data_IF_316442898886
#
_entry.id   IF_316442898886
#
_cell.length_a   1.000
_cell.length_b   1.000
_cell.length_c   1.000
_cell.angle_alpha   90.00
_cell.angle_beta   90.00
_cell.angle_gamma   90.00
#
_symmetry.space_group_name_H-M   'P 1'
#
loop_
_entity.id
_entity.type
_entity.pdbx_description
1 polymer ?
#
# COMPACT_ATOMS: atom_id res chain seq x y z
N UNK A 1 7.44 0.69 26.85
CA UNK A 1 6.60 0.36 28.25
C UNK A 1 5.22 -0.66 27.50
N UNK A 2 5.20 -0.92 28.78
CA UNK A 2 4.20 -2.59 28.44
C UNK A 2 2.81 -1.51 28.85
N UNK A 3 2.14 -1.70 27.71
CA UNK A 3 0.92 -1.20 27.67
C UNK A 3 -0.57 -2.56 27.48
N UNK A 4 -2.06 -1.89 27.98
CA UNK A 4 -2.99 -2.66 27.84
C UNK A 4 -3.81 -2.23 26.39
N UNK A 5 -3.38 -1.25 25.84
CA UNK A 5 -3.75 -0.87 24.73
C UNK A 5 -3.59 -1.83 23.54
N UNK A 6 -4.74 -2.06 22.76
CA UNK A 6 -4.39 -3.03 21.53
C UNK A 6 -3.89 -2.46 20.70
N UNK A 7 -2.98 -3.50 20.46
CA UNK A 7 -2.36 -3.08 18.76
C UNK A 7 -2.47 -3.52 17.40
N UNK A 8 -3.24 -2.47 16.83
CA UNK A 8 -4.16 -2.60 14.94
C UNK A 8 -2.61 -2.81 14.52
N UNK A 9 -2.52 -3.61 13.51
CA UNK A 9 -1.87 -3.63 12.16
C UNK A 9 -2.71 -4.26 11.09
N UNK A 10 -3.01 -3.42 10.17
CA UNK A 10 -3.51 -3.97 8.99
C UNK A 10 -4.64 -4.92 9.02
N UNK A 11 -5.89 -4.21 9.85
CA UNK A 11 -7.11 -4.67 10.17
C UNK A 11 -6.96 -6.01 11.01
N UNK A 12 -5.75 -6.11 12.19
CA UNK A 12 -6.15 -7.07 12.88
C UNK A 12 -5.46 -6.86 13.92
N UNK A 13 -6.34 -7.15 15.23
CA UNK A 13 -5.69 -6.74 16.63
C UNK A 13 -5.19 -7.54 17.19
N UNK A 14 -4.14 -7.40 17.99
CA UNK A 14 -3.25 -7.97 18.76
C UNK A 14 -3.25 -7.36 20.38
N UNK A 15 -3.21 -8.43 21.54
CA UNK A 15 -2.68 -7.97 22.49
C UNK A 15 -1.22 -7.80 22.46
N UNK A 16 -0.45 -6.59 23.40
CA UNK A 16 0.55 -6.55 23.42
C UNK A 16 1.04 -7.34 24.82
N UNK A 17 0.37 -7.28 25.51
CA UNK A 17 0.86 -8.66 26.36
C UNK A 17 1.27 -9.66 26.21
N UNK A 18 0.54 -10.38 25.39
CA UNK A 18 0.40 -12.13 25.19
C UNK A 18 0.97 -12.42 23.95
N UNK A 19 0.71 -11.20 23.19
CA UNK A 19 1.41 -11.42 21.40
C UNK A 19 1.78 -10.70 21.01
N UNK A 20 3.38 -10.64 21.73
CA UNK A 20 4.31 -9.90 21.75
C UNK A 20 5.21 -10.73 20.10
N UNK A 21 5.40 -11.63 20.32
CA UNK A 21 5.70 -12.73 18.89
C UNK A 21 4.96 -12.43 17.38
N UNK A 22 3.52 -12.56 17.88
CA UNK A 22 2.98 -12.43 16.61
C UNK A 22 2.76 -10.84 16.02
N UNK A 23 2.78 -9.98 16.85
CA UNK A 23 3.11 -8.45 16.55
C UNK A 23 4.17 -8.50 15.41
N UNK A 24 5.62 -8.59 16.48
CA UNK A 24 6.58 -8.98 15.59
C UNK A 24 6.88 -9.85 14.38
N UNK A 25 6.02 -11.04 14.41
CA UNK A 25 5.98 -11.72 13.16
C UNK A 25 5.01 -11.19 11.81
N UNK A 26 4.28 -10.11 12.24
CA UNK A 26 3.16 -9.82 11.40
C UNK A 26 3.96 -8.54 10.75
N UNK A 27 4.41 -7.88 11.34
CA UNK A 27 5.21 -6.24 10.99
C UNK A 27 6.63 -6.78 10.36
N UNK A 28 7.22 -8.13 10.55
CA UNK A 28 8.40 -8.53 9.93
C UNK A 28 8.07 -9.23 8.37
N UNK A 29 7.06 -9.53 8.36
CA UNK A 29 6.45 -10.18 7.58
C UNK A 29 6.21 -9.91 6.06
N UNK A 30 5.89 -7.70 6.49
CA UNK A 30 5.36 -6.60 5.54
C UNK A 30 6.99 -6.96 4.73
N UNK A 31 6.21 -6.36 3.16
CA UNK A 31 7.71 -6.11 2.26
C UNK A 31 8.52 -4.74 2.77
N UNK A 32 9.75 -4.69 3.06
CA UNK A 32 10.02 -3.51 3.43
C UNK A 32 10.89 -2.85 2.29
N UNK A 33 10.49 -1.59 1.69
CA UNK A 33 11.79 -1.29 0.49
C UNK A 33 12.41 -0.13 1.05
N UNK A 34 13.57 0.15 0.98
CA UNK A 34 14.18 1.36 1.19
C UNK A 34 14.84 1.57 0.34
N UNK A 35 15.67 3.36 0.52
CA UNK A 35 16.62 3.60 -0.28
C UNK A 35 17.71 2.26 -0.97
N UNK A 36 17.77 2.18 -1.93
CA UNK A 36 18.67 1.69 -2.87
C UNK A 36 20.30 1.75 -3.70
N UNK A 37 21.56 1.44 -3.55
CA UNK A 37 22.49 2.25 -4.38
C UNK A 37 22.82 1.25 -5.31
N UNK A 38 23.76 1.84 -6.11
CA UNK A 38 24.50 0.75 -7.28
C UNK A 38 23.20 0.14 -8.01
N UNK A 39 21.97 0.20 -7.85
CA UNK A 39 21.10 -0.17 -9.04
C UNK A 39 21.50 0.51 -10.64
N UNK A 40 21.50 0.26 -12.04
CA UNK A 40 21.47 0.10 -12.39
C UNK A 40 21.05 1.65 -13.57
N UNK A 41 21.24 2.64 -13.74
CA UNK A 41 21.05 4.20 -14.08
C UNK A 41 19.90 4.44 -14.56
N UNK A 42 18.66 5.01 -13.84
CA UNK A 42 17.20 4.98 -14.48
C UNK A 42 17.63 6.29 -15.81
N UNK A 43 16.93 5.35 -16.89
CA UNK A 43 16.59 6.05 -18.55
C UNK A 43 18.08 6.31 -19.06
N UNK A 44 18.72 5.15 -18.18
CA UNK A 44 20.72 4.97 -18.70
C UNK A 44 22.14 6.10 -18.53
N UNK A 45 20.97 7.04 -18.36
CA UNK A 45 22.15 8.48 -17.23
C UNK A 45 22.16 8.72 -16.55
N UNK A 46 20.74 8.16 -15.77
CA UNK A 46 19.95 9.00 -14.41
C UNK A 46 20.50 8.44 -13.32
N UNK A 47 19.93 8.92 -11.87
CA UNK A 47 20.39 8.31 -10.94
C UNK A 47 20.80 6.86 -10.98
N UNK A 48 21.68 6.09 -9.98
CA UNK A 48 22.40 4.70 -9.58
C UNK A 48 22.11 5.00 -8.13
N UNK A 49 21.07 5.78 -7.70
CA UNK A 49 21.54 5.48 -5.88
C UNK A 49 19.50 6.54 -5.76
N UNK A 50 18.29 6.20 -5.00
CA UNK A 50 17.37 6.88 -4.65
C UNK A 50 17.37 7.88 -3.33
N UNK A 51 18.44 7.75 -2.89
CA UNK A 51 18.92 8.01 -1.37
C UNK A 51 18.37 9.69 -1.72
N UNK A 52 17.52 10.48 -0.55
CA UNK A 52 17.53 11.62 -0.48
C UNK A 52 16.11 12.51 -1.41
N UNK A 53 15.83 11.43 -2.33
CA UNK A 53 14.43 11.33 -2.95
C UNK A 53 13.50 10.51 -3.08
N UNK A 54 13.70 9.16 -3.23
CA UNK A 54 12.78 8.05 -3.13
C UNK A 54 11.63 7.93 -1.99
N UNK A 55 11.90 8.19 -0.84
CA UNK A 55 10.93 7.96 -0.26
C UNK A 55 9.48 7.74 -0.06
N UNK A 56 9.13 8.26 -0.74
CA UNK A 56 7.55 8.34 -0.96
C UNK A 56 7.31 7.69 -2.21
N UNK A 57 8.34 7.04 -3.16
CA UNK A 57 8.43 6.18 -4.44
C UNK A 57 8.55 4.44 -3.27
N UNK A 58 9.54 4.44 -2.19
CA UNK A 58 9.08 3.32 -1.50
C UNK A 58 8.31 2.86 -0.83
N UNK A 59 7.71 4.28 0.12
CA UNK A 59 6.29 4.21 0.51
C UNK A 59 5.23 3.07 -0.08
N UNK A 60 5.30 4.09 -1.35
CA UNK A 60 4.16 3.22 -2.51
C UNK A 60 4.45 1.73 -3.16
N UNK A 61 5.34 1.74 -3.02
CA UNK A 61 6.23 0.23 -3.37
C UNK A 61 5.82 -0.73 -2.03
N UNK A 62 5.61 -0.07 -1.17
CA UNK A 62 5.27 -0.85 0.28
C UNK A 62 3.90 -1.02 0.45
N UNK A 63 3.19 -0.21 -0.02
CA UNK A 63 1.53 -0.31 0.14
C UNK A 63 1.23 -1.07 -1.03
N UNK A 64 1.47 -1.04 -2.08
CA UNK A 64 1.47 -2.26 -3.15
C UNK A 64 1.63 -3.36 -2.78
N UNK A 65 3.04 -3.55 -2.47
CA UNK A 65 3.72 -4.73 -2.01
C UNK A 65 2.77 -5.43 -1.06
N UNK A 66 2.18 -4.81 -0.40
CA UNK A 66 1.14 -5.09 1.01
C UNK A 66 0.04 -6.11 -0.13
N UNK A 67 -0.34 -5.25 -0.95
CA UNK A 67 -1.68 -5.28 -1.96
C UNK A 67 -1.25 -6.67 -2.77
N UNK A 68 -0.72 -6.83 -3.21
CA UNK A 68 -0.07 -7.80 -3.93
C UNK A 68 0.30 -9.41 -3.36
N UNK A 69 0.91 -9.19 -1.62
CA UNK A 69 0.71 -9.85 -0.49
C UNK A 69 -0.31 -10.50 0.14
N UNK A 70 -1.59 -10.20 -0.11
CA UNK A 70 -2.98 -10.18 -0.01
C UNK A 70 -3.57 -11.05 -0.90
N UNK A 71 -3.30 -10.21 -1.98
CA UNK A 71 -4.07 -11.09 -3.74
C UNK A 71 -3.54 -12.59 -4.08
N UNK A 72 -2.01 -12.63 -3.51
CA UNK A 72 -1.47 -14.30 -4.02
C UNK A 72 -0.94 -15.03 -2.84
N UNK A 73 -1.45 -14.18 -1.57
CA UNK A 73 -0.58 -14.93 -0.38
C UNK A 73 -1.39 -15.16 0.87
N UNK A 74 -2.59 -13.82 0.61
CA UNK A 74 -3.47 -13.89 1.66
C UNK A 74 -2.67 -12.60 2.83
N UNK A 75 -3.51 -12.14 3.86
CA UNK A 75 -3.53 -11.51 4.90
C UNK A 75 -2.78 -12.29 5.96
N UNK A 76 -3.02 -13.17 5.86
CA UNK A 76 -3.00 -14.59 7.08
C UNK A 76 -1.12 -14.95 7.23
N UNK A 77 -0.65 -15.09 5.48
CA UNK A 77 0.71 -15.51 5.34
C UNK A 77 1.80 -14.55 6.01
N UNK A 78 2.78 -14.90 6.53
CA UNK A 78 4.08 -14.74 7.36
C UNK A 78 5.32 -15.36 6.88
N UNK A 79 6.46 -14.45 6.55
CA UNK A 79 7.64 -14.94 6.12
C UNK A 79 8.47 -15.20 7.67
N UNK A 80 9.13 -16.31 7.13
CA UNK A 80 10.09 -17.03 8.42
C UNK A 80 11.32 -16.98 7.05
N UNK A 81 12.51 -16.71 8.73
CA UNK A 81 13.87 -16.49 7.89
C UNK A 81 14.84 -17.59 7.33
N UNK A 82 15.33 -18.08 6.44
CA UNK A 82 15.84 -18.99 6.07
C UNK A 82 15.14 -20.39 5.80
N UNK A 83 13.93 -19.96 5.66
CA UNK A 83 12.54 -21.12 4.74
C UNK A 83 12.36 -20.71 3.32
N UNK A 84 12.27 -22.12 2.40
CA UNK A 84 12.06 -21.74 1.42
C UNK A 84 10.81 -21.05 1.10
N UNK A 85 10.73 -19.68 0.33
CA UNK A 85 9.67 -19.01 0.05
C UNK A 85 8.93 -19.91 -0.88
N UNK A 86 7.57 -18.92 -1.13
CA UNK A 86 6.65 -20.06 -2.04
C UNK A 86 7.41 -19.48 -3.95
N UNK A 87 6.77 -19.98 -4.67
CA UNK A 87 7.02 -19.02 -5.97
C UNK A 87 5.75 -17.57 -6.37
N UNK A 88 5.10 -17.39 -5.94
CA UNK A 88 4.25 -16.30 -5.57
C UNK A 88 5.03 -15.58 -5.08
N UNK A 89 5.50 -15.84 -3.88
CA UNK A 89 6.16 -14.77 -2.77
C UNK A 89 7.38 -13.88 -3.68
N UNK A 90 8.54 -15.15 -4.77
CA UNK A 90 9.62 -14.78 -5.16
C UNK A 90 8.77 -13.72 -6.64
N UNK A 91 7.71 -13.58 -7.39
CA UNK A 91 7.08 -12.96 -7.97
C UNK A 91 6.85 -11.71 -7.91
N UNK A 92 6.47 -11.91 -6.98
CA UNK A 92 5.96 -10.49 -6.24
C UNK A 92 6.96 -9.80 -5.76
N UNK A 93 8.25 -10.19 -4.91
CA UNK A 93 9.71 -9.17 -4.27
C UNK A 93 10.61 -8.98 -5.87
N UNK A 94 10.07 -9.79 -6.61
CA UNK A 94 10.79 -9.69 -8.29
C UNK A 94 9.90 -8.47 -9.00
N UNK A 95 8.88 -8.29 -8.76
CA UNK A 95 7.92 -7.09 -9.52
C UNK A 95 8.53 -5.43 -8.79
N UNK A 96 8.94 -5.64 -7.95
CA UNK A 96 9.85 -4.61 -7.30
C UNK A 96 11.38 -4.54 -7.22
N UNK A 97 11.89 -5.50 -7.56
CA UNK A 97 13.49 -5.25 -7.48
C UNK A 97 13.69 -3.90 -8.31
N UNK A 98 15.19 -3.70 -8.10
CA UNK A 98 15.65 -2.42 -8.74
C UNK A 98 15.98 -2.55 -10.31
N UNK A 99 15.51 -3.02 -11.14
CA UNK A 99 15.41 -2.91 -12.42
C UNK A 99 14.79 -2.96 -13.63
N UNK A 100 14.91 -2.40 -14.09
CA UNK A 100 13.91 -1.30 -15.49
C UNK A 100 13.23 -2.79 -15.77
N UNK A 101 12.88 -3.94 -16.29
CA UNK A 101 12.02 -5.24 -16.43
C UNK A 101 11.11 -5.59 -15.33
N UNK A 102 11.50 -5.06 -14.22
CA UNK A 102 10.94 -5.31 -13.07
C UNK A 102 9.45 -4.46 -12.86
N UNK A 103 8.28 -4.30 -12.57
CA UNK A 103 6.82 -3.87 -13.18
C UNK A 103 6.48 -2.19 -12.10
N UNK A 104 6.87 -2.58 -10.78
CA UNK A 104 7.06 -1.55 -9.81
C UNK A 104 8.44 -1.23 -9.21
N UNK A 105 9.54 -1.25 -10.00
CA UNK A 105 10.64 -0.69 -9.27
C UNK A 105 10.84 0.29 -9.72
N UNK A 106 12.34 1.00 -8.97
CA UNK A 106 12.00 2.39 -8.50
C UNK A 106 12.47 2.99 -9.74
N UNK A 107 12.68 2.17 -10.90
CA UNK A 107 12.74 2.95 -12.34
C UNK A 107 11.58 3.08 -13.36
N UNK A 108 10.51 2.05 -13.11
CA UNK A 108 9.40 2.55 -13.79
C UNK A 108 8.59 3.45 -12.84
N UNK A 109 8.67 3.14 -11.48
CA UNK A 109 8.20 4.40 -10.84
C UNK A 109 8.41 6.09 -11.00
N UNK A 110 9.93 6.06 -11.03
CA UNK A 110 10.54 7.17 -11.33
C UNK A 110 10.26 7.93 -13.24
N UNK A 111 10.45 7.01 -14.06
CA UNK A 111 9.94 6.83 -15.51
C UNK A 111 8.27 7.33 -15.49
N UNK A 112 7.64 6.78 -15.28
CA UNK A 112 5.83 6.97 -15.36
C UNK A 112 5.88 8.35 -14.56
N UNK A 113 6.26 8.75 -13.20
CA UNK A 113 5.65 9.82 -12.90
C UNK A 113 6.65 11.36 -13.49
N UNK A 114 7.24 11.44 -14.79
CA UNK A 114 7.75 12.08 -15.99
C UNK A 114 6.11 12.43 -16.55
N UNK A 115 5.52 11.78 -16.88
CA UNK A 115 4.36 11.88 -17.12
C UNK A 115 3.19 12.59 -16.49
N UNK A 116 3.38 12.44 -14.76
CA UNK A 116 2.61 13.46 -13.94
C UNK A 116 3.33 14.78 -13.99
N UNK A 117 4.16 15.32 -14.71
CA UNK A 117 4.96 16.35 -14.52
C UNK A 117 6.18 16.39 -13.45
N UNK A 118 6.48 15.28 -13.07
CA UNK A 118 7.46 15.07 -11.91
C UNK A 118 9.24 14.48 -12.49
N UNK A 119 10.27 15.51 -12.68
CA UNK A 119 11.48 15.01 -12.63
C UNK A 119 11.78 13.84 -12.41
N UNK A 120 12.74 12.98 -12.94
CA UNK A 120 13.54 11.99 -12.44
C UNK A 120 14.47 12.77 -11.20
N UNK A 121 14.36 11.83 -9.67
CA UNK A 121 15.04 12.60 -8.79
C UNK A 121 14.23 13.68 -7.65
N UNK A 122 12.71 13.73 -8.38
CA UNK A 122 12.11 14.60 -7.24
C UNK A 122 11.83 14.02 -6.25
N UNK A 123 11.00 14.30 -5.18
CA UNK A 123 10.28 13.81 -4.20
C UNK A 123 8.51 13.91 -4.78
N UNK A 124 8.38 12.49 -4.23
CA UNK A 124 6.78 12.77 -4.82
C UNK A 124 5.93 13.17 -3.58
N UNK A 125 3.87 13.73 -3.55
CA UNK A 125 3.46 13.34 -3.03
C UNK A 125 2.46 12.18 -3.00
N UNK A 126 2.01 11.74 -1.72
CA UNK A 126 0.87 10.79 -1.97
C UNK A 126 -0.16 10.67 -2.84
N UNK A 127 -0.45 11.39 -3.82
CA UNK A 127 -1.33 11.21 -4.77
C UNK A 127 -0.84 11.22 -6.15
N UNK A 128 0.84 11.87 -6.37
CA UNK A 128 1.37 11.55 -6.94
C UNK A 128 2.00 10.23 -7.54
N UNK A 129 2.43 9.36 -6.36
CA UNK A 129 2.62 8.17 -6.07
C UNK A 129 1.41 7.04 -6.62
N UNK A 130 0.21 7.56 -6.30
CA UNK A 130 -1.10 6.17 -6.16
C UNK A 130 -1.42 6.60 -7.24
N UNK A 131 -1.19 7.65 -8.25
CA UNK A 131 -1.44 8.09 -9.68
C UNK A 131 -0.51 7.28 -10.59
N UNK A 132 0.72 6.97 -10.49
CA UNK A 132 1.78 6.30 -10.96
C UNK A 132 1.70 4.80 -10.80
N UNK A 133 1.39 4.24 -9.37
CA UNK A 133 0.69 2.73 -9.25
C UNK A 133 -0.17 2.60 -9.92
N UNK A 134 -1.53 3.43 -9.95
CA UNK A 134 -2.62 3.12 -11.38
C UNK A 134 -2.08 2.26 -12.53
N UNK A 135 -1.04 3.64 -13.21
CA UNK A 135 -0.74 3.84 -14.81
C UNK A 135 0.48 2.28 -14.54
N UNK A 136 1.08 2.12 -13.78
CA UNK A 136 1.65 1.00 -13.63
C UNK A 136 1.24 -0.40 -13.78
N UNK A 137 0.48 -0.77 -12.63
CA UNK A 137 -0.80 -1.69 -12.81
C UNK A 137 -1.59 -2.40 -13.56
N UNK A 138 -1.32 -1.29 -14.92
CA UNK A 138 -1.52 -2.11 -16.10
C UNK A 138 -0.96 -3.11 -16.72
N UNK A 139 0.19 -2.83 -16.37
CA UNK A 139 1.32 -3.51 -16.95
C UNK A 139 1.50 -5.00 -16.52
N UNK A 140 0.87 -4.97 -15.63
CA UNK A 140 0.90 -6.50 -14.39
C UNK A 140 -0.49 -7.26 -14.54
N UNK A 141 -0.38 -8.24 -15.90
CA UNK A 141 -0.82 -8.96 -16.13
C UNK A 141 -1.26 -10.55 -15.59
N UNK A 142 -0.16 -10.31 -14.56
CA UNK A 142 -0.48 -11.29 -13.67
C UNK A 142 -1.50 -11.56 -12.05
N UNK A 143 -1.16 -9.81 -11.94
CA UNK A 143 -2.08 -9.89 -10.86
C UNK A 143 -3.18 -9.25 -10.81
N UNK A 144 -3.53 -9.05 -12.35
CA UNK A 144 -4.75 -8.05 -12.86
C UNK A 144 -5.52 -7.36 -11.55
N UNK A 145 -4.91 -5.95 -11.05
CA UNK A 145 -5.09 -5.36 -10.04
C UNK A 145 -6.27 -4.08 -10.47
N UNK A 146 -7.03 -3.35 -10.51
CA UNK A 146 -7.52 -2.30 -10.40
C UNK A 146 -7.25 -1.35 -9.43
N UNK A 147 -6.15 -0.51 -10.06
CA UNK A 147 -6.04 0.35 -8.94
C UNK A 147 -6.72 1.68 -8.87
N UNK A 148 -7.80 1.80 -7.97
CA UNK A 148 -8.49 3.29 -8.36
C UNK A 148 -8.50 4.42 -7.24
N UNK A 149 -8.10 5.53 -7.98
CA UNK A 149 -7.24 6.30 -6.67
C UNK A 149 -8.54 7.56 -6.83
N UNK A 150 -9.31 7.50 -5.58
CA UNK A 150 -10.35 8.47 -5.22
C UNK A 150 -10.05 10.08 -4.91
N UNK A 151 -10.40 10.86 -5.91
CA UNK A 151 -10.26 12.28 -5.82
C UNK A 151 -11.19 12.84 -4.94
N UNK A 152 -10.99 14.32 -4.57
CA UNK A 152 -11.93 15.53 -4.12
C UNK A 152 -12.87 14.72 -2.79
N UNK A 153 -12.00 13.61 -2.23
CA UNK A 153 -12.25 13.11 -0.99
C UNK A 153 -13.75 12.40 -0.69
N UNK A 154 -13.45 11.57 -2.33
CA UNK A 154 -15.55 11.08 -2.64
C UNK A 154 -14.86 9.71 -3.12
N UNK A 155 -15.73 8.63 -2.75
CA UNK A 155 -15.72 7.54 -3.14
C UNK A 155 -16.73 6.89 -4.07
N UNK A 156 -17.11 7.46 -5.50
CA UNK A 156 -18.01 7.29 -6.43
C UNK A 156 -18.23 5.36 -6.51
N UNK A 157 -18.94 4.66 -6.18
CA UNK A 157 -19.09 2.78 -6.17
C UNK A 157 -19.53 2.51 -7.44
N UNK A 158 -20.32 2.84 -7.76
CA UNK A 158 -21.00 2.66 -9.29
C UNK A 158 -19.30 2.93 -10.47
N UNK A 159 -18.27 4.03 -10.15
CA UNK A 159 -17.35 3.81 -10.81
C UNK A 159 -16.25 2.86 -10.64
N UNK A 160 -16.34 2.78 -9.30
CA UNK A 160 -15.56 1.76 -8.96
C UNK A 160 -15.83 0.09 -9.44
N UNK A 161 -17.47 0.11 -9.34
CA UNK A 161 -17.89 -1.39 -9.87
C UNK A 161 -17.70 -1.63 -10.99
N UNK A 162 -17.99 -0.55 -12.08
CA UNK A 162 -17.86 -0.57 -13.71
C UNK A 162 -15.81 -0.57 -13.88
N UNK A 163 -15.06 -0.01 -13.31
CA UNK A 163 -13.83 -0.61 -13.70
C UNK A 163 -13.38 -1.99 -12.91
N UNK A 164 -14.33 -2.60 -12.01
CA UNK A 164 -13.37 -3.82 -11.12
C UNK A 164 -14.11 -4.98 -12.14
N UNK A 165 -15.59 -5.07 -12.51
CA UNK A 165 -16.45 -5.91 -12.55
C UNK A 165 -16.48 -5.82 -14.49
N UNK A 166 -15.73 -6.62 -15.16
CA UNK A 166 -15.62 -7.61 -16.14
C UNK A 166 -16.97 -8.19 -16.41
N UNK A 167 -17.87 -7.23 -17.87
CA UNK A 167 -18.69 -8.03 -18.64
C UNK A 167 -18.22 -9.01 -19.08
N UNK A 168 -18.13 -9.73 -19.25
CA UNK A 168 -17.63 -10.90 -20.16
C UNK A 168 -18.48 -10.87 -21.81
N UNK A 169 -18.29 -10.32 -22.49
CA UNK A 169 -18.65 -9.60 -24.11
C UNK A 169 -17.88 -11.24 -24.78
N UNK A 170 -18.11 -12.40 -24.54
CA UNK A 170 -18.37 -13.68 -25.18
C UNK A 170 -19.53 -13.76 -26.20
N UNK A 171 -19.33 -13.44 -27.18
CA UNK A 171 -20.84 -13.24 -28.11
C UNK A 171 -20.73 -14.67 -28.76
N UNK A 172 -20.46 -15.84 -28.22
CA UNK A 172 -19.99 -17.22 -28.43
C UNK A 172 -20.43 -18.46 -27.44
N UNK A 173 -21.49 -18.16 -26.41
CA UNK A 173 -21.79 -19.53 -25.82
C UNK A 173 -23.20 -19.12 -25.83
N UNK A 174 -24.32 -19.54 -26.53
CA UNK A 174 -25.08 -19.97 -25.86
C UNK A 174 -25.34 -21.10 -24.66
N UNK A 175 -25.01 -20.50 -23.32
CA UNK A 175 -25.29 -22.00 -22.55
C UNK A 175 -24.91 -21.16 -20.74
N UNK A 176 -25.60 -20.87 -19.61
CA UNK A 176 -25.75 -20.88 -18.22
C UNK A 176 -25.24 -19.44 -17.69
N UNK A 177 -25.75 -19.33 -16.72
CA UNK A 177 -25.31 -17.46 -16.12
C UNK A 177 -23.83 -17.46 -15.55
N UNK A 178 -23.24 -16.82 -16.77
CA UNK A 178 -21.96 -16.16 -15.94
C UNK A 178 -21.64 -15.00 -15.19
N UNK A 179 -21.65 -15.09 -13.73
CA UNK A 179 -21.51 -14.60 -12.84
C UNK A 179 -20.40 -13.38 -13.48
N UNK A 180 -20.20 -11.87 -13.23
CA UNK A 180 -19.17 -10.98 -13.63
C UNK A 180 -18.07 -11.31 -13.20
N UNK A 181 -16.71 -11.49 -13.96
CA UNK A 181 -15.32 -11.59 -12.73
C UNK A 181 -15.12 -10.19 -12.28
N UNK A 182 -15.01 -10.03 -10.82
CA UNK A 182 -14.55 -9.27 -10.42
C UNK A 182 -13.10 -8.79 -10.37
N UNK A 183 -12.58 -7.69 -10.83
CA UNK A 183 -11.09 -7.79 -10.15
C UNK A 183 -10.81 -6.96 -9.35
N UNK A 184 -9.28 -7.89 -8.24
CA UNK A 184 -9.31 -7.28 -7.07
C UNK A 184 -8.85 -5.65 -7.52
N UNK A 185 -9.37 -5.13 -5.91
CA UNK A 185 -9.26 -3.92 -6.19
C UNK A 185 -8.16 -2.93 -5.37
N UNK A 186 -7.54 -2.32 -5.20
CA UNK A 186 -7.03 -1.59 -4.87
C UNK A 186 -7.07 -0.15 -4.87
N UNK A 187 -7.97 0.29 -3.90
CA UNK A 187 -8.33 1.68 -3.27
C UNK A 187 -7.75 2.65 -3.00
N UNK A 188 -6.82 3.60 -3.14
CA UNK A 188 -6.20 4.55 -2.58
C UNK A 188 -6.95 5.63 -2.42
N UNK A 189 -7.13 6.52 -1.28
CA UNK A 189 -7.55 7.72 -1.13
C UNK A 189 -6.75 8.75 -0.32
N UNK A 190 -6.21 9.53 -1.31
CA UNK A 190 -4.95 11.09 -1.22
C UNK A 190 -6.03 11.78 -0.02
N UNK A 191 -5.75 12.21 0.72
CA UNK A 191 -6.57 13.16 1.52
C UNK A 191 -5.54 14.26 2.44
N UNK A 192 -5.93 15.55 2.53
CA UNK A 192 -5.08 16.02 3.28
C UNK A 192 -6.45 16.52 4.53
N UNK A 193 -5.51 15.88 5.88
CA UNK A 193 -6.53 15.97 7.14
C UNK A 193 -6.53 17.65 7.80
N UNK A 194 -5.50 18.16 7.62
CA UNK A 194 -5.25 19.75 7.64
C UNK A 194 -4.14 20.31 7.25
N UNK A 195 -3.96 22.14 7.71
CA UNK A 195 -2.89 23.07 7.23
C UNK A 195 -1.59 22.12 7.59
N UNK A 196 -1.04 22.63 8.43
CA UNK A 196 0.02 22.08 8.65
C UNK A 196 0.08 20.60 9.87
N UNK A 197 -0.45 20.77 10.81
CA UNK A 197 -0.85 19.28 11.65
C UNK A 197 -1.94 18.56 11.11
N UNK A 198 -2.38 17.46 11.68
CA UNK A 198 -3.40 16.68 11.59
C UNK A 198 -4.42 17.47 12.52
N UNK A 199 -5.50 17.38 11.70
CA UNK A 199 -7.20 18.25 12.90
C UNK A 199 -7.62 16.92 13.76
N UNK A 200 -7.20 17.36 15.21
CA UNK A 200 -7.78 16.40 16.05
C UNK A 200 -8.82 15.58 15.84
N UNK A 201 -10.07 16.45 14.88
CA UNK A 201 -11.08 15.73 14.79
C UNK A 201 -10.88 14.38 13.41
N UNK A 202 -9.86 13.96 12.99
CA UNK A 202 -10.23 12.90 12.28
C UNK A 202 -8.63 12.10 12.46
N UNK A 203 -8.46 12.01 13.99
CA UNK A 203 -7.68 11.02 14.55
C UNK A 203 -8.89 10.10 14.51
N UNK A 204 -9.14 10.19 15.22
CA UNK A 204 -10.29 8.53 15.87
C UNK A 204 -11.24 7.99 14.35
N UNK A 205 -10.98 8.62 13.16
CA UNK A 205 -11.50 8.19 12.05
C UNK A 205 -9.88 7.41 11.25
N UNK A 206 -9.16 8.63 11.22
CA UNK A 206 -7.85 7.44 10.84
C UNK A 206 -7.54 6.14 11.22
N UNK A 207 -7.55 5.91 12.85
CA UNK A 207 -7.39 4.71 13.75
C UNK A 207 -8.29 3.94 13.14
N UNK A 208 -9.45 3.83 13.11
CA UNK A 208 -10.86 3.22 12.53
C UNK A 208 -10.50 2.41 11.15
N UNK A 209 -9.65 3.46 10.40
CA UNK A 209 -9.37 2.95 9.02
C UNK A 209 -8.36 1.92 8.77
N UNK A 210 -7.28 1.92 9.89
CA UNK A 210 -6.34 0.86 10.08
C UNK A 210 -7.21 -0.46 10.72
N UNK A 211 -7.84 -0.09 11.55
CA UNK A 211 -8.98 -1.48 12.18
C UNK A 211 -9.66 -2.38 10.56
N UNK A 212 -10.23 -2.06 9.86
CA UNK A 212 -10.86 -2.02 8.67
C UNK A 212 -9.66 -3.72 8.00
N UNK A 213 -10.72 -4.89 7.76
CA UNK A 213 -10.16 -6.17 6.93
C UNK A 213 -9.62 -5.69 5.97
N UNK A 214 -9.85 -4.68 5.25
CA UNK A 214 -9.58 -4.15 4.02
C UNK A 214 -8.23 -3.39 4.19
N UNK A 215 -7.89 -2.73 4.96
CA UNK A 215 -6.86 -1.64 5.49
C UNK A 215 -5.38 -2.00 4.83
N UNK A 216 -5.04 -1.91 3.66
CA UNK A 216 -3.42 -1.42 3.38
C UNK A 216 -2.77 -0.33 4.01
N UNK A 217 -3.21 0.06 5.30
CA UNK A 217 -2.54 1.31 5.97
C UNK A 217 -2.63 2.69 4.80
N UNK A 218 -1.92 3.51 5.51
CA UNK A 218 -1.55 4.91 5.07
C UNK A 218 -0.33 5.20 4.47
N UNK A 219 0.25 5.53 3.46
CA UNK A 219 1.69 6.82 3.23
C UNK A 219 1.57 7.76 3.68
N UNK A 220 2.32 9.05 3.82
CA UNK A 220 2.60 9.94 4.01
C UNK A 220 3.40 10.65 4.72
N UNK A 221 3.77 11.92 4.79
CA UNK A 221 5.00 12.51 5.05
C UNK A 221 5.10 13.53 4.51
N UNK A 222 6.83 14.42 5.60
CA UNK A 222 6.82 15.52 4.70
C UNK A 222 7.82 15.35 3.75
N UNK A 223 8.21 16.13 2.96
CA UNK A 223 9.26 16.19 2.01
C UNK A 223 10.58 15.21 2.45
N UNK A 224 11.05 14.60 1.81
CA UNK A 224 12.03 13.49 2.28
C UNK A 224 11.91 12.93 3.47
N UNK A 225 11.03 12.89 4.26
CA UNK A 225 10.66 12.06 5.25
C UNK A 225 9.30 11.59 5.21
N UNK A 226 9.09 10.40 4.27
CA UNK A 226 7.77 9.56 4.00
C UNK A 226 8.06 8.67 4.44
N UNK A 227 6.59 7.55 5.05
CA UNK A 227 6.44 6.55 5.94
C UNK A 227 5.38 5.75 5.60
N UNK A 228 5.38 4.61 5.95
CA UNK A 228 4.43 3.25 5.28
C UNK A 228 4.06 3.53 7.07
N UNK A 229 2.68 3.86 7.31
CA UNK A 229 1.75 3.64 8.76
C UNK A 229 1.45 2.67 8.22
N UNK A 230 1.33 1.20 8.93
CA UNK A 230 1.07 0.08 8.81
C UNK A 230 -0.10 -0.16 10.17
N UNK A 231 -0.21 0.67 11.29
CA UNK A 231 -1.21 0.63 12.49
C UNK A 231 -1.01 1.36 13.35
N UNK A 232 -1.22 0.79 15.03
CA UNK A 232 -1.20 1.48 16.03
C UNK A 232 -1.43 1.26 17.16
N UNK A 233 -0.71 2.49 18.15
CA UNK A 233 -1.08 1.58 19.71
C UNK A 233 -1.37 3.00 20.82
N UNK A 234 -2.71 3.47 20.94
CA UNK A 234 -3.29 4.46 21.76
C UNK A 234 -3.08 5.20 20.90
N UNK A 235 -1.76 6.47 21.48
CA UNK A 235 -1.57 7.19 20.68
C UNK A 235 -0.59 7.51 19.57
N UNK A 236 0.16 6.46 19.09
CA UNK A 236 1.65 5.97 18.43
C UNK A 236 0.93 5.02 16.84
N UNK A 237 1.59 6.09 16.27
CA UNK A 237 1.32 5.02 14.53
C UNK A 237 2.55 4.49 14.25
N UNK A 238 2.60 3.24 14.15
CA UNK A 238 3.81 2.28 13.79
C UNK A 238 3.47 2.03 12.37
N UNK A 239 5.26 2.33 11.77
CA UNK A 239 4.86 2.31 10.94
C UNK A 239 6.78 1.65 10.10
N UNK A 240 6.54 1.29 8.43
CA UNK A 240 8.36 1.53 8.06
C UNK A 240 8.74 2.21 7.47
N UNK A 241 10.18 2.36 7.88
CA UNK A 241 10.77 3.88 7.49
C UNK A 241 11.75 3.31 6.20
N UNK A 242 11.85 4.04 4.98
CA UNK A 242 12.27 3.64 3.51
C UNK A 242 13.71 4.38 3.86
N UNK A 243 14.18 4.99 4.96
CA UNK A 243 15.48 6.09 5.19
C UNK A 243 16.52 5.40 5.54
N UNK A 244 16.71 3.72 5.38
CA UNK A 244 18.46 3.22 5.42
C UNK A 244 19.08 2.99 3.85
N UNK A 245 19.80 3.14 3.15
CA UNK A 245 20.35 3.00 1.95
C UNK A 245 20.98 1.51 2.12
N UNK A 246 20.34 0.63 1.48
CA UNK A 246 21.15 -0.84 1.13
C UNK A 246 21.54 -0.92 -0.36
N UNK A 247 22.52 -1.99 -0.55
CA UNK A 247 23.31 -2.18 -1.71
C UNK A 247 21.83 -2.44 -2.37
N UNK A 248 21.36 -2.67 -4.20
CA UNK A 248 20.93 -3.30 -4.83
C UNK A 248 20.68 -5.00 -4.72
N UNK A 249 19.73 -5.65 -4.80
CA UNK A 249 20.02 -6.46 -4.96
C UNK A 249 20.03 -7.37 -6.13
N UNK A 250 20.86 -8.41 -6.78
CA UNK A 250 20.42 -8.93 -7.87
C UNK A 250 20.17 -10.61 -7.64
N UNK A 251 19.01 -10.86 -8.17
CA UNK A 251 18.67 -11.95 -7.96
C UNK A 251 19.92 -13.12 -8.32
N UNK A 252 19.76 -14.22 -7.92
CA UNK A 252 20.95 -15.15 -8.27
C UNK A 252 19.81 -16.05 -9.37
N UNK A 253 20.81 -16.85 -10.27
CA UNK A 253 20.86 -17.63 -11.15
C UNK A 253 19.53 -18.73 -11.47
N UNK A 254 19.52 -19.21 -9.61
CA UNK A 254 18.11 -20.13 -9.64
C UNK A 254 16.84 -19.07 -9.10
N UNK A 255 16.69 -17.80 -9.28
CA UNK A 255 15.89 -17.46 -9.76
C UNK A 255 15.33 -16.62 -8.05
N UNK A 256 15.97 -17.40 -7.13
CA UNK A 256 16.17 -16.86 -5.31
C UNK A 256 16.61 -15.12 -5.36
N UNK A 257 15.97 -14.85 -4.08
CA UNK A 257 16.61 -13.25 -3.85
C UNK A 257 17.10 -13.45 -2.60
N UNK A 258 17.93 -12.82 -1.99
CA UNK A 258 18.22 -12.24 -0.97
C UNK A 258 17.48 -11.64 -0.42
N UNK A 259 16.31 -12.48 0.35
CA UNK A 259 15.34 -11.52 0.62
C UNK A 259 15.15 -10.56 2.14
N UNK A 260 16.32 -11.14 3.20
CA UNK A 260 16.55 -10.63 4.25
C UNK A 260 16.51 -9.44 4.49
N UNK A 261 17.15 -9.11 3.50
CA UNK A 261 16.65 -6.90 3.21
C UNK A 261 15.38 -6.30 2.87
N UNK A 262 14.61 -7.54 2.68
CA UNK A 262 13.33 -6.79 2.21
C UNK A 262 12.32 -6.79 3.42
N UNK A 263 12.75 -7.43 4.55
CA UNK A 263 11.74 -7.59 5.55
C UNK A 263 12.67 -6.65 6.87
N UNK A 264 11.59 -6.14 7.16
CA UNK A 264 12.16 -4.82 8.72
C UNK A 264 12.68 -5.69 9.93
N UNK A 265 13.68 -6.58 10.42
CA UNK A 265 13.82 -7.03 11.19
C UNK A 265 14.37 -6.00 12.90
N UNK A 266 14.26 -4.96 12.75
CA UNK A 266 14.63 -4.24 13.80
C UNK A 266 13.12 -3.88 14.59
N UNK A 267 12.96 -3.69 15.94
CA UNK A 267 11.80 -3.38 16.31
C UNK A 267 10.93 -2.15 15.87
N UNK A 268 9.54 -2.15 15.53
CA UNK A 268 8.38 -1.63 15.03
C UNK A 268 8.82 -0.03 15.05
N UNK A 269 9.18 1.04 14.57
CA UNK A 269 8.70 2.72 14.13
C UNK A 269 7.72 3.05 14.96
N UNK A 270 7.76 3.90 15.93
CA UNK A 270 6.31 4.72 16.58
C UNK A 270 6.73 5.98 16.41
N UNK A 271 5.91 6.87 15.96
CA UNK A 271 5.65 8.44 16.52
C UNK A 271 4.40 8.55 16.55
N UNK A 272 4.15 10.05 17.56
CA UNK A 272 2.79 10.54 17.81
C UNK A 272 1.82 10.84 16.56
N UNK A 273 0.46 10.38 16.86
CA UNK A 273 0.02 10.47 15.65
C UNK A 273 -0.35 11.79 15.41
N UNK A 274 0.00 13.26 16.07
CA UNK A 274 -0.08 14.60 16.16
C UNK A 274 0.64 14.92 15.05
N UNK A 275 2.20 14.02 15.18
CA UNK A 275 3.30 14.91 14.25
C UNK A 275 3.16 14.12 12.78
N UNK A 276 2.43 13.34 12.40
CA UNK A 276 1.75 12.84 11.05
C UNK A 276 1.61 14.55 10.36
N UNK A 277 1.82 14.34 9.63
CA UNK A 277 1.78 15.48 8.20
C UNK A 277 0.68 15.11 7.41
N UNK A 278 0.35 16.45 7.09
CA UNK A 278 -1.80 15.89 7.03
C UNK A 278 -2.01 15.77 5.58
N UNK A 279 -1.03 15.49 5.33
CA UNK A 279 -0.59 14.92 3.58
C UNK A 279 -0.45 13.54 3.15
N UNK A 280 -1.52 12.19 3.14
CA UNK A 280 -1.60 11.41 3.31
C UNK A 280 -2.36 10.42 2.11
N UNK A 281 -2.36 9.26 1.77
CA UNK A 281 -3.08 8.15 1.52
C UNK A 281 -3.81 7.28 2.18
N UNK A 282 -4.83 6.83 2.49
CA UNK A 282 -4.94 6.06 2.77
C UNK A 282 -5.36 4.91 1.39
N UNK A 283 -4.88 3.32 2.22
CA UNK A 283 -5.47 2.18 1.37
C UNK A 283 -6.42 1.51 1.93
N UNK A 284 -6.97 0.59 0.71
CA UNK A 284 -7.87 -0.41 0.88
C UNK A 284 -7.44 -1.36 0.16
N UNK A 285 -7.80 -2.69 0.31
CA UNK A 285 -7.32 -4.00 -0.32
C UNK A 285 -8.98 -4.63 -0.55
N UNK A 286 -9.87 -4.79 -1.42
CA UNK A 286 -10.77 -5.65 -1.62
C UNK A 286 -10.62 -7.01 -2.60
N UNK A 287 -10.55 -8.18 -2.28
CA UNK A 287 -10.53 -8.95 -3.55
C UNK A 287 -11.55 -9.39 -4.09
N UNK A 288 -12.94 -9.14 -3.97
CA UNK A 288 -14.18 -9.80 -4.06
C UNK A 288 -14.98 -8.45 -3.99
N UNK A 289 -15.82 -8.56 -4.96
CA UNK A 289 -16.65 -7.81 -4.71
C UNK A 289 -17.57 -7.59 -3.22
N UNK A 290 -17.89 -8.94 -3.00
CA UNK A 290 -18.39 -8.64 -1.32
C UNK A 290 -17.70 -8.27 -0.23
N UNK A 291 -16.13 -8.27 -0.62
CA UNK A 291 -15.28 -7.34 0.18
C UNK A 291 -15.20 -5.94 -0.11
N UNK A 292 -15.94 -5.62 -0.91
CA UNK A 292 -15.78 -4.08 -1.55
C UNK A 292 -17.10 -3.64 -0.69
N UNK A 293 -18.48 -4.31 -0.71
CA UNK A 293 -19.35 -4.22 -0.21
C UNK A 293 -19.43 -4.27 1.56
N UNK A 294 -18.85 -4.73 1.90
CA UNK A 294 -18.50 -4.78 3.31
C UNK A 294 -17.68 -3.73 3.83
N UNK A 295 -16.46 -3.45 2.91
CA UNK A 295 -15.92 -2.40 3.17
C UNK A 295 -16.90 -0.83 3.03
N UNK A 296 -17.72 -1.24 2.00
CA UNK A 296 -17.99 0.12 2.00
C UNK A 296 -19.68 0.34 3.22
N UNK A 297 -20.23 -0.74 3.74
CA UNK A 297 -20.55 -0.66 4.71
C UNK A 297 -20.10 -0.39 5.98
N UNK A 298 -18.95 -0.58 5.95
CA UNK A 298 -17.62 -0.96 7.32
C UNK A 298 -17.77 1.11 7.26
N UNK A 299 -16.61 1.78 6.13
CA UNK A 299 -16.46 3.10 5.93
C UNK A 299 -17.83 4.04 6.06
N UNK A 300 -19.06 4.06 5.83
CA UNK A 300 -20.05 4.88 6.24
C UNK A 300 -20.50 4.98 7.88
N UNK A 301 -19.88 3.59 8.15
CA UNK A 301 -20.38 4.22 9.79
C UNK A 301 -18.87 4.81 10.35
N UNK A 302 -17.95 4.41 10.06
CA UNK A 302 -16.69 5.30 10.48
C UNK A 302 -16.92 6.87 10.31
N UNK A 303 -17.36 7.15 9.06
CA UNK A 303 -17.71 8.62 8.83
C UNK A 303 -19.20 9.14 9.52
N UNK A 304 -20.13 8.38 9.98
CA UNK A 304 -21.03 8.81 10.67
C UNK A 304 -20.52 9.22 12.02
N UNK A 305 -19.89 8.70 12.29
CA UNK A 305 -19.11 9.16 13.83
C UNK A 305 -18.77 11.40 13.56
N UNK A 306 -19.93 11.61 14.15
CA UNK A 306 -19.88 13.29 14.49
C UNK A 306 -18.78 14.20 13.85
N UNK A 307 -18.04 13.85 12.89
CA UNK A 307 -16.44 15.02 13.00
C UNK A 307 -16.53 14.32 11.52
N UNK A 308 -16.73 13.87 10.14
CA UNK A 308 -15.59 12.93 9.18
C UNK A 308 -16.52 13.58 8.02
N UNK A 309 -15.91 14.69 7.24
CA UNK A 309 -16.32 15.43 5.93
C UNK A 309 -16.34 14.35 4.83
N UNK A 310 -16.61 12.89 5.03
CA UNK A 310 -16.73 12.27 3.79
C UNK A 310 -18.45 11.39 3.44
N UNK A 311 -18.49 11.89 2.09
CA UNK A 311 -19.95 11.75 1.73
C UNK A 311 -20.03 10.35 0.93
N UNK A 312 -20.25 9.29 1.18
CA UNK A 312 -20.33 8.19 0.47
C UNK A 312 -21.58 8.38 -0.21
N UNK A 313 -21.79 8.98 -1.22
CA UNK A 313 -22.91 9.60 -2.47
C UNK A 313 -23.34 8.33 -3.54
N UNK A 314 -24.84 7.76 -2.88
CA UNK A 314 -25.26 6.40 -3.93
C UNK A 314 -25.75 7.71 -4.51
N UNK A 315 -25.69 7.78 -6.24
CA UNK A 315 -26.46 8.91 -6.84
C UNK A 315 -27.65 7.72 -7.24
N UNK A 316 -28.94 7.80 -6.83
CA UNK A 316 -30.21 7.16 -7.50
C UNK A 316 -31.06 8.15 -7.87
N UNK A 317 -30.99 8.52 -8.89
CA UNK A 317 -31.97 9.24 -9.66
C UNK A 317 -32.70 8.49 -11.04
#
# INVERSE_FOLDING_TARGET
>A
VITSEPVWILGKEYNALTEKDDILSDVTSRLWFTYRKNFPPIGGTGPTSDTGWGCMLRCGQMILGEALMRRHLGRDWRWARGQKQREEYISILNAFIDKKDSYYSIHQIAQMGVGEGKPIGQWYGPNTVAQVLKKLAVFDTWSRLVVHVAMDNTVVIEEISECSCVATLCACALTEEETPLWKPLVLLIPLRLGLSDINEAYIETLKQCFMLPQSLGVIGGKPNSAHYFIGFVGEELIYLDPHTTQPAVEPSEDGQVLDEMYHCQHPPCRMHICELDPSIAAGFFCRTEDEFDDWCMRIRRVCLCEHCSFVASSTHL
#
